data_IF_410429942235
#
_entry.id   IF_410429942235
#
_cell.length_a   1.000
_cell.length_b   1.000
_cell.length_c   1.000
_cell.angle_alpha   90.00
_cell.angle_beta   90.00
_cell.angle_gamma   90.00
#
_symmetry.space_group_name_H-M   'P 1'
#
loop_
_entity.id
_entity.type
_entity.pdbx_description
1 polymer ?
#
# COMPACT_ATOMS: atom_id res chain seq x y z
N UNK A 1 -49.74 25.30 -7.09
CA UNK A 1 -48.58 24.67 -8.22
C UNK A 1 -47.55 24.48 -8.02
N UNK A 2 -46.98 23.60 -7.82
CA UNK A 2 -45.75 23.17 -7.40
C UNK A 2 -44.56 23.32 -9.00
N UNK A 3 -43.47 23.86 -8.16
CA UNK A 3 -42.11 23.74 -9.21
C UNK A 3 -41.04 24.13 -8.27
N UNK A 4 -40.61 23.76 -7.54
CA UNK A 4 -38.65 23.14 -7.30
C UNK A 4 -37.64 23.88 -7.98
N UNK A 5 -36.70 23.89 -7.73
CA UNK A 5 -35.47 23.47 -8.07
C UNK A 5 -34.82 25.11 -8.26
N UNK A 6 -33.29 25.13 -7.47
CA UNK A 6 -31.98 25.59 -7.16
C UNK A 6 -31.47 24.47 -6.47
N UNK A 7 -30.96 23.29 -6.48
CA UNK A 7 -30.16 22.49 -5.46
C UNK A 7 -28.60 22.59 -6.16
N UNK A 8 -27.66 23.61 -5.59
CA UNK A 8 -26.02 23.68 -5.78
C UNK A 8 -25.95 22.31 -5.83
N UNK A 9 -25.49 21.57 -6.59
CA UNK A 9 -25.15 20.01 -5.97
C UNK A 9 -23.47 20.49 -6.15
N UNK A 10 -23.19 20.79 -4.61
CA UNK A 10 -21.47 21.07 -4.72
C UNK A 10 -20.73 19.41 -4.26
N UNK A 11 -20.43 19.30 -5.51
CA UNK A 11 -19.54 17.50 -5.68
C UNK A 11 -18.52 17.89 -5.11
N UNK A 12 -18.38 17.58 -3.48
CA UNK A 12 -17.28 17.30 -2.90
C UNK A 12 -16.60 15.91 -2.86
N UNK A 13 -16.39 15.17 -3.81
CA UNK A 13 -16.20 13.71 -4.06
C UNK A 13 -14.91 13.49 -3.92
N UNK A 14 -14.77 13.78 -2.99
CA UNK A 14 -13.10 13.39 -2.36
C UNK A 14 -13.57 12.37 -1.68
N UNK A 15 -13.66 10.72 -1.98
CA UNK A 15 -14.27 9.47 -0.85
C UNK A 15 -13.39 9.46 0.39
N UNK A 16 -13.81 9.65 1.19
CA UNK A 16 -13.87 9.48 2.39
C UNK A 16 -14.02 8.15 2.35
N UNK A 17 -13.36 7.06 2.39
CA UNK A 17 -13.43 5.60 2.37
C UNK A 17 -14.32 5.45 3.74
N UNK A 18 -15.22 5.62 4.44
CA UNK A 18 -15.51 5.87 5.54
C UNK A 18 -16.07 3.99 5.51
N UNK A 19 -15.07 3.46 6.24
CA UNK A 19 -15.07 1.84 6.22
C UNK A 19 -15.97 1.78 7.82
N UNK A 20 -17.70 1.72 7.54
CA UNK A 20 -18.68 1.84 8.99
C UNK A 20 -18.46 0.22 8.48
N UNK A 21 -17.91 0.02 9.83
CA UNK A 21 -17.46 -1.80 10.35
C UNK A 21 -17.33 -1.41 11.82
N UNK A 22 -18.38 -0.33 12.14
CA UNK A 22 -17.82 -0.86 13.84
C UNK A 22 -19.23 -2.10 14.16
N UNK A 23 -18.22 -3.04 14.67
CA UNK A 23 -18.92 -3.99 15.13
C UNK A 23 -18.03 -4.27 16.48
N UNK A 24 -19.36 -3.67 17.42
CA UNK A 24 -18.94 -4.05 18.80
C UNK A 24 -18.16 -5.37 19.27
N UNK A 25 -17.37 -5.03 19.60
CA UNK A 25 -16.65 -6.31 20.61
C UNK A 25 -15.98 -5.67 21.90
N UNK A 26 -15.82 -6.17 22.78
CA UNK A 26 -15.46 -5.60 24.06
C UNK A 26 -14.05 -5.41 23.57
N UNK A 27 -13.29 -4.26 23.67
CA UNK A 27 -12.18 -4.08 22.47
C UNK A 27 -11.36 -3.93 24.41
N UNK A 28 -10.66 -5.03 24.50
CA UNK A 28 -9.19 -4.41 24.75
C UNK A 28 -8.42 -3.35 24.32
N UNK A 29 -7.65 -2.11 24.71
CA UNK A 29 -7.18 -1.72 23.92
C UNK A 29 -6.09 -2.36 22.43
N UNK A 30 -5.47 -3.43 23.55
CA UNK A 30 -5.01 -4.51 22.29
C UNK A 30 -5.94 -4.90 21.00
N UNK A 31 -7.15 -5.21 21.50
CA UNK A 31 -8.17 -5.64 19.94
C UNK A 31 -8.41 -4.61 19.22
N UNK A 32 -8.04 -3.53 19.52
CA UNK A 32 -8.13 -2.16 18.78
C UNK A 32 -6.86 -1.74 18.07
N UNK A 33 -5.87 -1.84 18.44
CA UNK A 33 -4.49 -1.62 17.89
C UNK A 33 -4.13 -2.66 17.08
N UNK A 34 -4.79 -4.49 16.89
CA UNK A 34 -4.21 -5.26 15.88
C UNK A 34 -5.04 -5.18 15.16
N UNK A 35 -6.48 -4.77 15.25
CA UNK A 35 -7.40 -4.02 14.28
C UNK A 35 -6.89 -2.72 13.85
N UNK A 36 -6.53 -1.53 13.98
CA UNK A 36 -5.53 -0.91 13.25
C UNK A 36 -4.94 -1.09 12.64
N UNK A 37 -3.92 -2.10 12.83
CA UNK A 37 -3.08 -2.47 12.13
C UNK A 37 -2.62 -3.14 10.75
N UNK A 38 -4.16 -3.90 11.42
CA UNK A 38 -4.51 -5.37 10.22
C UNK A 38 -5.23 -4.08 8.93
N UNK A 39 -6.01 -3.06 9.20
CA UNK A 39 -6.41 -2.07 8.27
C UNK A 39 -5.13 -1.31 7.69
N UNK A 40 -4.64 -0.84 8.34
CA UNK A 40 -3.54 0.09 7.75
C UNK A 40 -2.54 -1.09 6.33
N UNK A 41 -2.39 -1.86 6.68
CA UNK A 41 -1.93 -3.24 5.58
C UNK A 41 -2.64 -3.69 4.55
N UNK A 42 -3.84 -3.23 5.22
CA UNK A 42 -5.42 -3.60 3.89
C UNK A 42 -5.25 -2.93 2.93
N UNK A 43 -5.08 -1.35 3.56
CA UNK A 43 -5.03 -0.02 2.78
C UNK A 43 -3.86 -0.02 2.03
N UNK A 44 -2.78 -0.30 2.76
CA UNK A 44 -1.32 -0.15 1.89
C UNK A 44 -1.09 -0.49 0.44
N UNK A 45 -1.60 -2.26 0.70
CA UNK A 45 -1.52 -3.64 0.10
C UNK A 45 -2.54 -2.97 -1.21
N UNK A 46 -3.63 -2.66 -1.12
CA UNK A 46 -5.04 -2.28 -2.21
C UNK A 46 -3.97 -0.71 -3.00
N UNK A 47 -3.60 -0.34 -2.40
CA UNK A 47 -3.05 0.62 -2.83
C UNK A 47 -1.90 0.97 -3.83
N UNK A 48 -1.35 -0.12 -3.18
CA UNK A 48 0.30 -0.34 -3.80
C UNK A 48 -0.31 -1.12 -5.43
N UNK A 49 -1.25 -2.14 -5.15
CA UNK A 49 -1.53 -3.09 -6.19
C UNK A 49 -2.28 -2.62 -7.29
N UNK A 50 -3.19 -1.61 -7.03
CA UNK A 50 -3.95 -0.31 -7.89
C UNK A 50 -3.47 0.03 -8.51
N UNK A 51 -2.39 0.54 -7.63
CA UNK A 51 -1.10 1.64 -8.44
C UNK A 51 -0.16 1.13 -9.39
N UNK A 52 0.24 -0.07 -8.97
CA UNK A 52 0.77 -0.89 -9.76
C UNK A 52 0.34 -1.40 -11.38
N UNK A 53 -1.27 -2.05 -10.99
CA UNK A 53 -1.82 -2.45 -11.87
C UNK A 53 -1.91 -1.35 -12.94
N UNK A 54 -2.35 -0.30 -12.60
CA UNK A 54 -2.49 0.94 -13.20
C UNK A 54 -0.97 1.61 -14.27
N UNK A 55 0.05 1.11 -13.96
CA UNK A 55 1.43 1.46 -14.52
C UNK A 55 2.26 0.08 -14.79
N UNK A 56 1.56 -1.10 -15.20
CA UNK A 56 1.66 -1.81 -15.69
C UNK A 56 2.80 -2.06 -16.63
N UNK A 57 3.07 -1.12 -17.45
CA UNK A 57 3.52 -0.85 -18.72
C UNK A 57 4.78 -1.89 -19.06
N UNK A 58 5.01 -1.46 -20.15
CA UNK A 58 6.18 -2.53 -20.84
C UNK A 58 7.45 -1.66 -20.78
N UNK A 59 8.58 -1.92 -19.74
CA UNK A 59 9.75 -1.29 -19.59
C UNK A 59 10.78 -1.42 -20.84
N UNK A 60 11.53 -1.32 -21.12
CA UNK A 60 12.51 -1.86 -22.29
C UNK A 60 13.61 -1.23 -21.80
N UNK A 61 15.14 -1.63 -22.24
CA UNK A 61 16.39 -2.46 -21.31
C UNK A 61 16.76 -0.66 -21.31
N UNK A 62 17.33 -0.54 -20.15
CA UNK A 62 17.51 0.77 -19.02
C UNK A 62 16.64 1.50 -18.30
N UNK A 63 15.50 1.05 -17.79
CA UNK A 63 14.52 1.47 -16.60
C UNK A 63 14.77 0.83 -15.62
N UNK A 64 15.41 0.33 -14.98
CA UNK A 64 15.95 -0.36 -13.13
C UNK A 64 15.89 0.93 -12.18
N UNK A 65 16.38 2.01 -12.59
CA UNK A 65 16.44 3.18 -12.04
C UNK A 65 15.45 3.72 -12.05
N UNK A 66 14.55 3.97 -13.04
CA UNK A 66 13.31 4.22 -13.65
C UNK A 66 12.14 4.07 -12.48
N UNK A 67 12.16 2.52 -12.47
CA UNK A 67 11.46 2.22 -11.71
C UNK A 67 11.36 2.15 -10.15
N UNK A 68 12.57 1.89 -10.18
CA UNK A 68 13.05 1.86 -8.26
C UNK A 68 13.00 3.09 -7.92
N UNK A 69 13.15 4.18 -8.77
CA UNK A 69 12.79 5.91 -8.52
C UNK A 69 11.45 5.94 -8.37
N UNK A 70 10.00 5.17 -9.51
CA UNK A 70 8.68 5.31 -9.43
C UNK A 70 8.43 4.46 -8.15
N UNK A 71 8.86 3.33 -7.80
CA UNK A 71 8.43 2.33 -6.20
C UNK A 71 8.94 3.84 -5.35
N UNK A 72 9.98 4.25 -5.03
CA UNK A 72 10.16 5.24 -4.34
C UNK A 72 9.49 6.58 -4.11
N UNK A 73 9.09 7.23 -5.10
CA UNK A 73 8.38 8.18 -5.36
C UNK A 73 6.73 7.45 -5.10
N UNK A 74 6.10 6.64 -4.76
CA UNK A 74 4.63 6.05 -4.83
C UNK A 74 4.53 5.70 -3.52
N UNK A 75 5.67 4.66 -2.87
CA UNK A 75 6.12 4.73 -1.68
C UNK A 75 5.77 5.91 -0.57
N UNK A 76 6.40 7.09 -0.82
CA UNK A 76 6.22 8.75 -0.13
C UNK A 76 4.66 9.02 -0.37
N UNK A 77 4.18 8.59 -1.33
CA UNK A 77 2.78 9.14 -1.44
C UNK A 77 1.45 8.86 -0.84
N UNK A 78 2.15 7.47 0.06
CA UNK A 78 0.73 6.65 0.89
C UNK A 78 0.58 7.71 1.92
N UNK A 79 -0.52 8.06 2.22
CA UNK A 79 -0.76 8.42 3.71
C UNK A 79 -2.12 7.91 4.03
N UNK A 80 -1.80 7.97 5.01
CA UNK A 80 -2.33 7.38 6.53
C UNK A 80 -2.84 8.56 7.78
N UNK A 81 -4.33 8.47 8.25
CA UNK A 81 -4.57 9.26 9.10
C UNK A 81 -3.89 9.74 9.82
N UNK A 82 -3.31 8.82 10.85
CA UNK A 82 -2.92 8.68 12.13
C UNK A 82 -0.92 7.96 12.11
N UNK A 83 -0.92 7.77 10.92
CA UNK A 83 0.77 7.28 10.59
C UNK A 83 1.41 7.97 9.66
N UNK A 84 2.62 8.12 9.72
CA UNK A 84 3.82 8.64 9.48
C UNK A 84 4.39 7.79 8.59
N UNK A 85 4.82 7.34 7.26
CA UNK A 85 5.76 6.48 6.39
C UNK A 85 6.61 7.12 6.61
N UNK A 86 7.88 5.82 6.96
CA UNK A 86 9.45 6.39 7.19
C UNK A 86 9.98 5.05 6.50
N UNK A 87 11.27 5.34 6.34
CA UNK A 87 11.87 4.54 5.48
C UNK A 87 13.60 4.02 5.89
N UNK A 88 13.75 4.63 6.94
CA UNK A 88 14.85 4.17 7.85
C UNK A 88 14.16 3.65 9.18
N UNK A 89 14.96 2.28 9.61
CA UNK A 89 14.68 1.77 10.51
C UNK A 89 15.40 2.17 12.20
N UNK A 90 16.15 3.58 11.69
CA UNK A 90 16.73 3.60 13.15
C UNK A 90 15.29 5.31 13.72
N UNK A 91 14.32 5.61 13.04
CA UNK A 91 13.56 6.33 13.13
C UNK A 91 12.58 5.84 14.05
N UNK A 92 12.84 5.16 15.60
CA UNK A 92 12.05 4.55 16.39
C UNK A 92 11.34 5.87 17.65
N UNK A 93 11.45 6.93 17.05
CA UNK A 93 11.15 8.05 18.14
C UNK A 93 9.85 8.30 18.56
N UNK A 94 8.77 7.41 17.88
CA UNK A 94 7.35 8.38 17.90
C UNK A 94 6.73 6.16 17.17
N UNK A 95 5.51 5.88 17.80
CA UNK A 95 4.00 4.99 18.01
C UNK A 95 3.50 5.31 16.63
N UNK A 96 3.43 6.29 15.94
CA UNK A 96 2.59 6.52 15.25
C UNK A 96 3.61 6.06 13.52
N UNK A 97 4.55 5.24 13.75
CA UNK A 97 5.06 5.41 12.51
C UNK A 97 4.57 3.84 11.83
N UNK A 98 5.05 3.75 10.58
CA UNK A 98 4.86 2.52 9.72
C UNK A 98 6.46 2.54 8.51
N UNK A 99 7.30 2.14 9.02
CA UNK A 99 8.22 1.73 8.20
C UNK A 99 7.92 0.33 7.10
N UNK A 100 8.45 1.26 5.67
CA UNK A 100 8.04 0.58 4.44
C UNK A 100 9.69 0.01 4.14
N UNK A 101 9.82 -0.90 3.97
CA UNK A 101 11.09 -1.59 3.14
C UNK A 101 11.04 -2.11 1.87
N UNK A 102 11.42 -2.12 0.99
CA UNK A 102 10.95 -2.48 -0.68
C UNK A 102 12.31 -3.09 -1.13
N UNK A 103 12.55 -4.36 -2.27
CA UNK A 103 13.49 -4.93 -3.08
C UNK A 103 13.21 -5.49 -3.99
N UNK A 104 14.04 -5.58 -4.78
CA UNK A 104 13.73 -6.22 -6.31
C UNK A 104 13.56 -7.88 -5.71
N UNK A 105 12.66 -8.56 -5.92
CA UNK A 105 12.70 -10.01 -5.99
C UNK A 105 13.35 -10.37 -7.15
N UNK A 106 12.92 -10.27 -8.50
CA UNK A 106 12.77 -11.69 -9.12
C UNK A 106 12.73 -11.32 -10.79
N UNK A 107 12.91 -11.40 -11.67
CA UNK A 107 12.21 -11.52 -12.91
C UNK A 107 11.61 -12.87 -13.54
N UNK A 108 10.65 -13.21 -13.97
CA UNK A 108 9.79 -13.78 -14.31
C UNK A 108 9.27 -14.36 -15.56
N UNK A 109 9.40 -15.04 -16.64
CA UNK A 109 8.42 -15.41 -17.79
C UNK A 109 6.71 -14.70 -17.72
N UNK A 110 6.48 -13.66 -18.44
CA UNK A 110 5.16 -13.06 -18.39
C UNK A 110 4.28 -14.48 -19.15
N UNK A 111 3.39 -15.39 -17.76
CA UNK A 111 2.42 -16.46 -18.82
C UNK A 111 1.32 -15.79 -19.58
N UNK A 112 1.52 -14.41 -19.91
CA UNK A 112 0.06 -14.17 -20.67
C UNK A 112 0.88 -12.81 -21.75
N UNK A 113 2.21 -12.76 -22.25
CA UNK A 113 2.47 -12.12 -22.98
C UNK A 113 3.91 -12.33 -23.54
N UNK A 114 3.77 -11.97 -24.21
CA UNK A 114 5.81 -11.75 -24.60
C UNK A 114 6.75 -11.10 -23.77
N UNK A 115 6.25 -10.62 -22.70
CA UNK A 115 7.49 -10.19 -21.74
C UNK A 115 7.91 -10.88 -20.64
N UNK A 116 8.55 -10.10 -19.86
CA UNK A 116 9.06 -11.15 -18.35
C UNK A 116 8.61 -10.53 -17.19
N UNK A 117 7.91 -10.55 -16.49
CA UNK A 117 7.77 -9.47 -15.02
C UNK A 117 8.55 -9.43 -14.19
N UNK A 118 8.93 -8.35 -14.46
CA UNK A 118 9.77 -7.88 -13.04
C UNK A 118 9.04 -7.66 -11.72
N UNK A 119 9.47 -8.07 -10.43
CA UNK A 119 8.83 -8.32 -9.22
C UNK A 119 9.63 -7.78 -8.23
N UNK A 120 9.10 -6.70 -7.71
CA UNK A 120 9.55 -6.14 -6.41
C UNK A 120 8.54 -6.78 -4.96
N UNK A 121 9.02 -7.02 -4.15
CA UNK A 121 8.69 -7.19 -2.91
C UNK A 121 8.74 -5.82 -1.66
N UNK A 122 7.55 -5.52 -1.45
CA UNK A 122 7.30 -4.60 -0.50
C UNK A 122 6.85 -4.82 1.04
N UNK A 123 7.78 -4.60 2.27
CA UNK A 123 7.20 -5.13 3.45
C UNK A 123 7.02 -4.31 4.35
N UNK A 124 6.13 -3.72 4.96
CA UNK A 124 5.67 -2.78 5.90
C UNK A 124 6.27 -3.05 7.23
N UNK A 125 6.27 -2.46 8.19
CA UNK A 125 6.24 -2.72 9.56
C UNK A 125 6.28 -1.50 10.97
N UNK A 126 5.26 -1.68 11.89
CA UNK A 126 5.14 -1.06 12.91
C UNK A 126 6.37 -1.07 14.01
N UNK A 127 6.24 -0.08 14.46
CA UNK A 127 7.25 -0.28 15.86
C UNK A 127 6.06 -0.71 17.10
N UNK A 128 6.14 -1.67 17.90
CA UNK A 128 5.41 -2.57 18.76
C UNK A 128 6.53 -3.29 19.31
N UNK A 129 5.69 -3.01 21.11
CA UNK A 129 6.47 -3.66 21.85
C UNK A 129 8.11 -3.40 21.79
N UNK A 130 8.78 -2.21 21.86
CA UNK A 130 10.07 -2.25 21.94
C UNK A 130 10.82 -2.87 20.38
N UNK A 131 10.03 -2.96 19.10
CA UNK A 131 10.65 -3.70 18.15
C UNK A 131 9.46 -3.82 16.78
N UNK A 132 10.57 -3.44 15.75
CA UNK A 132 9.84 -3.69 14.51
C UNK A 132 9.15 -4.75 14.07
N UNK A 133 7.74 -4.87 14.18
CA UNK A 133 7.16 -5.91 13.42
C UNK A 133 6.63 -6.07 12.62
N UNK A 134 6.52 -6.85 11.63
CA UNK A 134 5.77 -6.92 9.90
C UNK A 134 4.01 -7.06 10.34
N UNK A 135 3.78 -6.00 9.77
CA UNK A 135 2.49 -5.38 9.70
C UNK A 135 1.44 -6.58 9.37
N UNK A 136 1.99 -7.43 8.45
CA UNK A 136 1.46 -8.51 7.32
C UNK A 136 1.45 -9.47 8.60
N UNK A 137 1.62 -9.58 9.36
CA UNK A 137 1.48 -10.58 10.73
C UNK A 137 -0.02 -10.24 11.46
N UNK A 138 -0.60 -9.07 10.90
CA UNK A 138 -1.63 -8.54 11.79
C UNK A 138 -2.60 -8.81 10.45
N UNK A 139 -2.00 -8.71 9.65
CA UNK A 139 -3.77 -8.59 8.58
C UNK A 139 -3.79 -10.50 8.96
N UNK A 140 -5.45 -10.79 9.47
CA UNK A 140 -6.26 -11.93 9.27
C UNK A 140 -6.19 -12.78 7.66
N UNK A 141 -6.17 -11.71 6.68
CA UNK A 141 -6.69 -11.77 5.30
C UNK A 141 -5.77 -11.88 4.51
N UNK A 142 -4.36 -11.79 4.72
CA UNK A 142 -3.22 -11.15 4.10
C UNK A 142 -2.10 -10.95 4.95
N UNK A 143 -1.56 -12.76 5.36
CA UNK A 143 -0.71 -12.83 6.12
C UNK A 143 0.86 -12.57 5.10
N UNK A 144 0.55 -12.01 3.71
CA UNK A 144 1.95 -12.55 3.05
C UNK A 144 2.60 -10.70 2.82
N UNK A 145 3.90 -10.52 2.35
CA UNK A 145 4.30 -9.40 1.58
C UNK A 145 3.47 -8.83 0.55
N UNK A 146 3.57 -7.39 0.25
CA UNK A 146 3.11 -6.82 -0.88
C UNK A 146 3.62 -6.95 -2.18
N UNK A 147 3.51 -7.77 -3.34
CA UNK A 147 3.95 -7.60 -3.91
C UNK A 147 3.71 -7.00 -5.83
N UNK A 148 4.33 -6.10 -5.96
CA UNK A 148 4.58 -4.97 -7.02
C UNK A 148 4.84 -5.82 -8.44
N UNK A 149 4.41 -5.94 -9.52
CA UNK A 149 4.51 -6.55 -10.56
C UNK A 149 4.59 -5.14 -12.13
N UNK A 150 5.64 -5.37 -12.78
CA UNK A 150 6.20 -4.89 -13.87
C UNK A 150 6.10 -5.45 -15.27
N UNK A 151 5.48 -5.35 -16.58
CA UNK A 151 6.20 -6.21 -17.51
C UNK A 151 6.83 -5.77 -18.32
N UNK A 152 8.36 -6.27 -18.59
CA UNK A 152 9.05 -5.67 -19.33
C UNK A 152 9.73 -6.74 -20.75
N UNK A 153 9.96 -6.16 -21.70
CA UNK A 153 10.41 -6.86 -23.12
C UNK A 153 11.85 -5.98 -23.35
N UNK A 154 12.19 -7.16 -22.97
CA UNK A 154 14.03 -6.55 -23.41
C UNK A 154 14.07 -7.39 -24.61
N UNK A 155 14.47 -6.86 -25.37
CA UNK A 155 15.56 -7.32 -27.03
C UNK A 155 16.68 -7.83 -25.96
N UNK A 156 16.91 -9.66 -26.05
CA UNK A 156 18.18 -10.11 -25.84
C UNK A 156 19.09 -9.29 -26.31
#
# INVERSE_FOLDING_TARGET
MVMLKKIFISIFSSALISSTTILSTSCSTLDFEYTRYSNNFTIIKKYLENKAEKNKHVYTKDEKSSLEEWIFKLLNTIKLSDYQIVFDSNDINDKNKILIDYKYDSIKPNYFGDGKEIIYVVKTFIYFENSWKSLANYSINNKSDITIKFIYNGEE
#
